data_IF_947000426450
#
_entry.id   IF_947000426450
#
_cell.length_a   1.000
_cell.length_b   1.000
_cell.length_c   1.000
_cell.angle_alpha   90.00
_cell.angle_beta   90.00
_cell.angle_gamma   90.00
#
_symmetry.space_group_name_H-M   'P 1'
#
loop_
_entity.id
_entity.type
_entity.pdbx_description
1 polymer ?
#
# COMPACT_ATOMS: atom_id res chain seq x y z
N UNK A 1 -10.13 59.40 -3.46
CA UNK A 1 -10.19 58.51 -2.15
C UNK A 1 -11.58 57.56 -2.72
N UNK A 2 -11.09 56.47 -2.65
CA UNK A 2 -10.08 55.50 -2.32
C UNK A 2 -9.73 54.30 -3.39
N UNK A 3 -8.44 54.35 -3.98
CA UNK A 3 -8.25 52.88 -4.74
C UNK A 3 -7.88 51.93 -3.77
N UNK A 4 -8.91 50.90 -3.54
CA UNK A 4 -8.35 49.46 -3.18
C UNK A 4 -7.20 48.83 -3.94
N UNK A 5 -6.20 48.91 -2.72
CA UNK A 5 -5.23 48.10 -3.47
C UNK A 5 -5.03 46.88 -2.61
N UNK A 6 -5.60 46.14 -4.03
CA UNK A 6 -5.72 44.50 -3.66
C UNK A 6 -4.28 43.94 -3.56
N UNK A 7 -3.76 44.17 -2.90
CA UNK A 7 -2.44 43.25 -2.54
C UNK A 7 -2.44 41.94 -2.73
N UNK A 8 -1.99 41.12 -4.15
CA UNK A 8 -2.24 40.03 -4.85
C UNK A 8 -1.07 39.49 -3.91
N UNK A 9 -2.06 38.33 -2.36
CA UNK A 9 -0.66 37.34 -2.13
C UNK A 9 -0.52 36.61 -2.86
N UNK A 10 1.04 36.69 -3.35
CA UNK A 10 1.67 35.49 -4.02
C UNK A 10 1.73 34.05 -2.82
N UNK A 11 0.67 33.97 -2.44
CA UNK A 11 0.13 32.64 -1.52
C UNK A 11 -0.70 31.01 -2.23
N UNK A 12 0.08 31.28 -3.41
CA UNK A 12 -0.70 29.74 -4.35
C UNK A 12 0.31 28.72 -3.27
N UNK A 13 -0.24 28.37 -2.74
CA UNK A 13 0.11 26.79 -2.02
C UNK A 13 -0.93 26.42 -3.03
N UNK A 14 -0.19 25.71 -4.06
CA UNK A 14 -1.17 25.10 -5.08
C UNK A 14 -1.36 23.79 -4.39
N UNK A 15 -2.72 23.95 -4.59
CA UNK A 15 -3.62 22.58 -4.05
C UNK A 15 -3.01 21.50 -4.53
N UNK A 16 -2.45 20.64 -3.68
CA UNK A 16 -1.68 18.89 -3.49
C UNK A 16 -2.14 18.64 -4.84
N UNK A 17 -0.33 18.72 -5.44
CA UNK A 17 -0.38 17.48 -6.22
C UNK A 17 -0.08 15.85 -5.46
N UNK A 18 -1.14 15.64 -5.25
CA UNK A 18 -2.39 14.35 -4.44
C UNK A 18 -1.97 13.43 -6.06
N UNK A 19 -1.21 13.48 -6.71
CA UNK A 19 -1.51 12.54 -8.11
C UNK A 19 -1.02 11.16 -7.45
N UNK A 20 -1.96 10.20 -8.16
CA UNK A 20 -2.13 8.40 -7.48
C UNK A 20 -0.49 8.40 -8.29
N UNK A 21 0.27 8.88 -9.13
CA UNK A 21 1.63 8.51 -9.69
C UNK A 21 2.27 9.28 -8.23
N UNK A 22 2.77 9.94 -7.25
CA UNK A 22 3.16 10.20 -6.34
C UNK A 22 2.80 8.80 -5.25
N UNK A 23 1.26 8.76 -4.84
CA UNK A 23 1.47 7.77 -3.96
C UNK A 23 1.94 6.31 -4.40
N UNK A 24 2.05 5.85 -5.97
CA UNK A 24 2.89 4.59 -6.37
C UNK A 24 4.52 4.76 -6.15
N UNK A 25 4.75 5.90 -6.76
CA UNK A 25 6.16 6.30 -6.32
C UNK A 25 6.65 5.94 -4.82
N UNK A 26 5.83 6.62 -3.84
CA UNK A 26 6.05 6.56 -1.96
C UNK A 26 6.15 4.80 -2.17
N UNK A 27 4.91 4.19 -2.60
CA UNK A 27 5.01 3.03 -2.51
C UNK A 27 6.00 1.94 -2.53
N UNK A 28 6.43 1.85 -4.49
CA UNK A 28 7.79 1.64 -4.70
C UNK A 28 8.66 1.64 -3.76
N UNK A 29 9.55 3.05 -3.71
CA UNK A 29 10.56 3.31 -2.60
C UNK A 29 10.02 2.67 -1.59
N UNK A 30 9.19 2.12 -0.85
CA UNK A 30 8.98 1.91 0.37
C UNK A 30 9.53 0.04 0.17
N UNK A 31 8.91 -0.48 -0.93
CA UNK A 31 9.17 -1.65 -1.51
C UNK A 31 10.72 -2.22 -1.44
N UNK A 32 11.09 -1.09 -2.29
CA UNK A 32 12.58 -1.32 -2.13
C UNK A 32 13.21 -1.06 -0.99
N UNK A 33 13.17 -0.56 -0.09
CA UNK A 33 13.39 -0.29 1.30
C UNK A 33 13.25 -1.41 2.58
N UNK A 34 12.04 -2.46 1.69
CA UNK A 34 11.47 -3.74 2.48
C UNK A 34 12.51 -4.98 1.87
N UNK A 35 12.86 -4.64 0.57
CA UNK A 35 13.59 -5.63 -0.31
C UNK A 35 14.89 -5.66 0.38
N UNK A 36 15.86 -4.43 0.33
CA UNK A 36 17.01 -4.53 0.68
C UNK A 36 16.82 -4.97 2.10
N UNK A 37 16.19 -4.85 3.30
CA UNK A 37 16.29 -5.44 4.58
C UNK A 37 16.06 -6.88 5.02
N UNK A 38 15.38 -7.47 3.67
CA UNK A 38 14.99 -9.11 3.58
C UNK A 38 16.18 -9.51 2.74
N UNK A 39 16.80 -8.71 1.95
CA UNK A 39 17.88 -9.83 0.79
C UNK A 39 19.38 -9.54 1.59
N UNK A 40 19.67 -8.93 2.67
CA UNK A 40 20.93 -8.30 2.89
C UNK A 40 20.71 -9.58 4.21
N UNK A 41 19.88 -9.84 4.95
CA UNK A 41 19.78 -11.00 6.02
C UNK A 41 19.95 -12.86 5.05
N UNK A 42 18.80 -12.51 3.66
CA UNK A 42 19.15 -14.01 2.99
C UNK A 42 20.54 -14.11 2.90
N UNK A 43 21.22 -13.08 2.17
CA UNK A 43 22.21 -13.11 1.33
C UNK A 43 23.05 -13.53 2.15
N UNK A 44 23.80 -13.27 3.76
CA UNK A 44 24.11 -13.69 4.99
C UNK A 44 23.65 -15.23 5.03
N UNK A 45 22.38 -15.63 5.08
CA UNK A 45 22.07 -17.01 5.29
C UNK A 45 22.87 -17.94 4.34
N UNK A 46 22.28 -17.25 3.16
CA UNK A 46 22.98 -18.33 1.97
C UNK A 46 24.66 -18.61 2.23
N UNK A 47 25.20 -17.28 2.70
CA UNK A 47 26.29 -17.59 2.50
C UNK A 47 27.79 -18.22 4.00
N UNK A 48 26.24 -18.31 5.24
CA UNK A 48 26.65 -18.20 6.10
C UNK A 48 26.71 -20.19 6.57
N UNK A 49 26.29 -21.26 5.41
CA UNK A 49 25.40 -22.38 5.82
C UNK A 49 26.87 -22.75 6.76
N UNK A 50 26.68 -23.12 7.88
CA UNK A 50 28.13 -23.99 8.36
C UNK A 50 27.85 -25.33 8.41
N UNK A 51 29.12 -26.19 7.87
CA UNK A 51 29.37 -27.25 7.20
C UNK A 51 29.20 -27.20 6.16
N UNK A 52 28.71 -26.50 5.30
CA UNK A 52 29.46 -26.45 3.66
C UNK A 52 30.08 -26.28 3.07
N UNK A 53 31.22 -25.01 3.89
CA UNK A 53 32.59 -25.34 3.45
C UNK A 53 33.14 -25.82 2.94
N UNK A 54 33.12 -26.23 1.73
CA UNK A 54 34.05 -27.21 0.84
C UNK A 54 33.19 -28.68 0.85
N UNK A 55 31.83 -28.61 0.77
CA UNK A 55 31.14 -29.28 -0.14
C UNK A 55 30.76 -29.35 -1.76
N UNK A 56 31.28 -30.11 -2.25
CA UNK A 56 31.07 -29.59 -3.67
C UNK A 56 29.31 -29.61 -3.85
N UNK A 57 28.95 -28.25 -4.63
CA UNK A 57 27.87 -27.99 -5.21
C UNK A 57 26.79 -27.14 -3.88
N UNK A 58 27.52 -26.64 -2.92
CA UNK A 58 27.13 -25.90 -2.32
C UNK A 58 26.84 -24.13 -3.11
N UNK A 59 27.68 -23.80 -3.92
CA UNK A 59 27.82 -23.20 -4.76
C UNK A 59 26.66 -22.98 -5.67
N UNK A 60 26.34 -24.28 -6.25
CA UNK A 60 25.54 -24.42 -7.48
C UNK A 60 24.03 -24.18 -6.76
N UNK A 61 23.54 -24.80 -5.68
CA UNK A 61 22.41 -24.05 -5.13
C UNK A 61 22.28 -22.61 -4.21
N UNK A 62 23.17 -22.29 -4.47
CA UNK A 62 23.13 -20.50 -4.02
C UNK A 62 23.22 -19.69 -5.32
N UNK A 63 23.70 -20.11 -6.45
CA UNK A 63 23.50 -19.35 -7.54
C UNK A 63 22.23 -20.09 -8.21
N UNK A 64 21.84 -20.94 -8.41
CA UNK A 64 20.30 -21.52 -9.30
C UNK A 64 19.15 -20.98 -8.07
N UNK A 65 19.52 -20.73 -6.22
CA UNK A 65 18.64 -20.09 -6.02
C UNK A 65 18.33 -18.40 -6.42
N UNK A 66 19.38 -17.38 -6.09
CA UNK A 66 20.02 -16.42 -6.66
C UNK A 66 18.78 -16.20 -7.83
N UNK A 67 19.42 -16.80 -9.42
CA UNK A 67 18.76 -17.16 -10.41
C UNK A 67 16.99 -16.94 -10.14
N UNK A 68 16.38 -18.02 -9.62
CA UNK A 68 15.06 -17.99 -9.38
C UNK A 68 14.56 -17.17 -8.59
N UNK A 69 14.82 -16.60 -7.58
CA UNK A 69 14.91 -15.41 -6.89
C UNK A 69 14.76 -14.02 -8.04
N UNK A 70 15.65 -13.66 -8.44
CA UNK A 70 16.11 -12.88 -9.68
C UNK A 70 15.18 -12.59 -10.92
N UNK A 71 14.57 -14.33 -11.44
CA UNK A 71 13.80 -14.04 -12.35
C UNK A 71 12.17 -14.16 -11.33
N UNK A 72 11.68 -14.31 -10.78
CA UNK A 72 10.40 -14.47 -9.96
C UNK A 72 10.33 -12.25 -9.80
N UNK A 73 11.78 -11.98 -8.82
CA UNK A 73 11.56 -10.90 -9.18
C UNK A 73 11.40 -9.56 -10.34
N UNK A 74 12.14 -10.01 -11.32
CA UNK A 74 12.26 -9.64 -12.84
C UNK A 74 10.94 -9.69 -13.40
N UNK A 75 10.42 -11.16 -13.35
CA UNK A 75 9.17 -11.17 -13.82
C UNK A 75 7.37 -10.57 -13.05
N UNK A 76 7.90 -10.28 -12.03
CA UNK A 76 6.60 -9.55 -11.15
C UNK A 76 6.81 -8.00 -11.19
N UNK A 77 8.49 -7.78 -11.52
CA UNK A 77 8.45 -6.26 -10.82
C UNK A 77 8.80 -5.93 -9.18
N UNK A 78 8.72 -6.67 -8.38
CA UNK A 78 8.47 -6.77 -6.61
C UNK A 78 7.91 -7.79 -6.87
N UNK A 79 7.33 -7.27 -5.28
CA UNK A 79 6.28 -8.39 -4.46
C UNK A 79 5.40 -8.17 -4.88
N UNK A 80 4.75 -6.81 -5.26
CA UNK A 80 3.44 -6.32 -5.49
C UNK A 80 2.97 -6.14 -4.17
N UNK A 81 3.58 -5.28 -3.22
CA UNK A 81 3.56 -4.27 -2.10
C UNK A 81 3.38 -3.15 -2.51
N UNK A 82 3.86 -2.44 -3.18
CA UNK A 82 3.36 -0.94 -3.62
C UNK A 82 2.06 -0.98 -4.13
N UNK A 83 1.85 -1.97 -5.11
CA UNK A 83 0.56 -1.60 -5.71
C UNK A 83 -0.93 -2.27 -4.22
N UNK A 84 -0.08 -3.34 -3.66
CA UNK A 84 -1.45 -3.61 -2.37
C UNK A 84 -1.60 -1.91 -1.41
N UNK A 85 -0.44 -1.82 -0.98
CA UNK A 85 -0.49 -0.05 -0.27
C UNK A 85 -1.42 1.03 -1.46
N UNK A 86 -0.88 1.15 -2.63
CA UNK A 86 -1.91 2.15 -3.59
C UNK A 86 -3.39 1.62 -3.33
N UNK A 87 -3.26 0.30 -3.82
CA UNK A 87 -4.64 -0.01 -3.63
C UNK A 87 -5.63 0.08 -2.39
N UNK A 88 -5.35 0.24 -1.30
CA UNK A 88 -6.11 0.26 0.09
C UNK A 88 -5.92 1.64 0.61
N UNK A 89 -5.15 2.26 -0.09
CA UNK A 89 -5.16 3.91 0.42
C UNK A 89 -5.97 4.46 -0.59
N UNK A 90 -6.27 4.16 -2.12
CA UNK A 90 -6.62 5.10 -3.19
C UNK A 90 -8.12 4.43 -2.91
N UNK A 91 -8.34 3.12 -2.21
CA UNK A 91 -10.05 2.90 -2.10
C UNK A 91 -10.64 3.79 -1.13
N UNK A 92 -11.57 4.72 -1.75
CA UNK A 92 -12.23 5.53 -1.06
C UNK A 92 -12.83 4.35 -0.11
N UNK A 93 -12.61 4.37 0.97
CA UNK A 93 -13.53 3.77 2.27
C UNK A 93 -14.90 4.06 2.24
N UNK A 94 -16.07 3.17 1.90
CA UNK A 94 -17.33 3.54 1.89
C UNK A 94 -17.50 3.50 3.23
N UNK A 95 -17.49 4.45 3.74
CA UNK A 95 -17.97 4.50 5.50
C UNK A 95 -19.47 4.68 5.07
N UNK A 96 -20.11 3.53 5.04
CA UNK A 96 -21.79 3.10 5.16
C UNK A 96 -22.45 3.95 6.13
N UNK A 97 -22.60 5.33 5.79
CA UNK A 97 -23.59 6.02 7.15
C UNK A 97 -24.86 4.85 7.28
N UNK A 98 -24.75 4.45 9.04
CA UNK A 98 -25.89 4.21 9.31
C UNK A 98 -27.07 4.42 8.85
N UNK A 99 -27.85 4.54 8.23
CA UNK A 99 -29.15 5.56 8.18
C UNK A 99 -29.84 5.13 9.23
N UNK A 100 -29.97 6.00 10.41
CA UNK A 100 -30.72 6.24 11.65
C UNK A 100 -32.56 6.00 11.39
N UNK A 101 -32.71 5.23 9.93
CA UNK A 101 -34.82 5.58 9.87
C UNK A 101 -34.81 4.20 10.21
N UNK A 102 -34.04 3.13 10.41
CA UNK A 102 -35.08 2.36 11.00
C UNK A 102 -35.67 1.62 11.73
N UNK A 103 -35.95 3.38 12.77
CA UNK A 103 -36.88 2.93 14.26
C UNK A 103 -37.84 3.94 14.44
N UNK A 104 -38.40 3.92 12.55
CA UNK A 104 -39.71 5.21 12.88
C UNK A 104 -40.79 3.89 12.32
N UNK A 105 -40.68 2.71 11.96
CA UNK A 105 -41.52 2.21 11.08
C UNK A 105 -42.46 0.70 12.50
N UNK A 106 -42.20 0.99 13.57
CA UNK A 106 -42.56 0.31 14.25
C UNK A 106 -43.56 0.81 15.45
N UNK A 107 -43.97 2.13 14.82
CA UNK A 107 -44.95 2.46 16.15
C UNK A 107 -45.58 3.71 15.83
N UNK A 108 -46.68 2.96 14.61
CA UNK A 108 -47.89 3.10 14.06
C UNK A 108 -48.07 3.16 13.37
N UNK A 109 -49.64 1.99 13.25
CA UNK A 109 -51.17 2.63 13.70
C UNK A 109 -51.88 0.94 13.95
N UNK A 110 -53.14 1.46 14.06
CA UNK A 110 -53.86 1.00 15.18
C UNK A 110 -55.11 -0.56 14.94
N UNK A 111 -55.48 -0.76 15.97
CA UNK A 111 -57.03 -1.18 15.81
C UNK A 111 -56.89 -2.95 14.96
N UNK A 112 -57.02 -3.56 15.94
CA UNK A 112 -57.82 -4.97 15.41
C UNK A 112 -58.67 -5.26 16.54
N UNK A 113 -59.88 -5.50 16.09
CA UNK A 113 -61.55 -5.74 16.68
C UNK A 113 -61.79 -7.57 16.24
N UNK A 114 -61.65 -7.76 17.78
CA UNK A 114 -62.11 -8.98 18.60
C UNK A 114 -62.59 -8.77 20.58
N UNK A 115 -63.86 -8.52 20.25
CA UNK A 115 -64.70 -9.41 20.48
C UNK A 115 -66.61 -9.11 20.70
#
# INVERSE_FOLDING_TARGET
>A
MNSILQMAIPGGHSAEDNSPAKGMRAAQDFEAVLLESLLQPLERTFSTVPGTEGQPGSEDYQYLGTQALAMGLASSGGLGIARMIVHNLLKPSSFHPINASSTAKVLGAPADKTK
#
